data_IF_494119005422
#
_entry.id   IF_494119005422
#
_cell.length_a   1.000
_cell.length_b   1.000
_cell.length_c   1.000
_cell.angle_alpha   90.00
_cell.angle_beta   90.00
_cell.angle_gamma   90.00
#
_symmetry.space_group_name_H-M   'P 1'
#
loop_
_entity.id
_entity.type
_entity.pdbx_description
1 polymer ?
#
# COMPACT_ATOMS: atom_id res chain seq x y z
N UNK A 1 -22.05 29.25 7.60
CA UNK A 1 -21.28 28.92 6.72
C UNK A 1 -21.09 27.35 6.27
N UNK A 2 -22.38 27.38 5.11
CA UNK A 2 -22.48 26.29 4.05
C UNK A 2 -21.47 25.73 4.43
N UNK A 3 -21.42 24.09 4.61
CA UNK A 3 -20.20 23.37 4.07
C UNK A 3 -20.48 22.90 2.38
N UNK A 4 -19.34 23.48 1.14
CA UNK A 4 -19.68 22.95 -0.01
C UNK A 4 -19.50 21.43 0.27
N UNK A 5 -20.84 21.03 -0.61
CA UNK A 5 -20.90 19.81 -1.13
C UNK A 5 -19.50 19.32 -1.37
N UNK A 6 -18.51 18.49 -1.06
CA UNK A 6 -17.12 18.47 -1.62
C UNK A 6 -17.59 16.84 -1.88
N UNK A 7 -16.93 16.63 -3.54
CA UNK A 7 -17.19 15.22 -3.70
C UNK A 7 -15.61 14.47 -3.27
N UNK A 8 -16.28 12.91 -2.59
CA UNK A 8 -15.77 12.21 -2.43
C UNK A 8 -14.11 11.58 -3.27
N UNK A 9 -12.76 11.83 -2.85
CA UNK A 9 -11.87 11.00 -3.29
C UNK A 9 -12.38 9.67 -3.80
N UNK A 10 -11.48 9.31 -4.62
CA UNK A 10 -11.53 7.51 -5.32
C UNK A 10 -11.21 6.75 -4.17
N UNK A 11 -10.27 7.39 -2.76
CA UNK A 11 -9.58 7.04 -1.93
C UNK A 11 -10.78 6.60 -0.70
N UNK A 12 -11.40 7.79 -0.95
CA UNK A 12 -12.59 7.96 0.63
C UNK A 12 -13.65 6.74 -0.07
N UNK A 13 -13.95 6.63 -1.16
CA UNK A 13 -15.49 5.80 -1.91
C UNK A 13 -14.40 4.31 -1.47
N UNK A 14 -13.32 3.98 -1.73
CA UNK A 14 -13.15 2.41 -1.67
C UNK A 14 -12.90 2.02 -0.59
N UNK A 15 -12.10 3.15 0.35
CA UNK A 15 -11.87 2.41 1.96
C UNK A 15 -13.64 2.63 2.34
N UNK A 16 -14.42 3.96 1.96
CA UNK A 16 -16.46 3.31 2.42
C UNK A 16 -16.98 2.16 1.84
N UNK A 17 -16.24 1.75 0.78
CA UNK A 17 -16.83 0.74 0.04
C UNK A 17 -16.29 -0.55 1.24
N UNK A 18 -14.82 -0.88 1.43
CA UNK A 18 -14.28 -2.01 1.98
C UNK A 18 -14.62 -1.80 3.30
N UNK A 19 -15.12 -0.98 3.89
CA UNK A 19 -15.33 -0.14 5.82
C UNK A 19 -16.94 -1.08 5.64
N UNK A 20 -17.62 -0.78 4.57
CA UNK A 20 -19.23 -0.96 4.56
C UNK A 20 -18.78 -2.72 4.79
N UNK A 21 -18.31 -3.15 3.42
CA UNK A 21 -18.04 -4.84 4.12
C UNK A 21 -17.98 -5.65 4.83
N UNK A 22 -16.86 -4.92 5.77
CA UNK A 22 -16.07 -5.34 6.49
C UNK A 22 -16.76 -4.65 8.21
N UNK A 23 -17.97 -3.70 7.93
CA UNK A 23 -19.32 -3.42 8.69
C UNK A 23 -20.19 -4.11 9.83
N UNK A 24 -19.91 -4.13 11.06
CA UNK A 24 -20.15 -5.27 11.97
C UNK A 24 -21.51 -4.49 13.03
N UNK A 25 -21.76 -3.31 12.78
CA UNK A 25 -22.62 -2.19 13.37
C UNK A 25 -24.07 -2.43 13.00
N UNK A 26 -25.30 -1.88 13.71
CA UNK A 26 -26.19 -2.23 13.18
C UNK A 26 -27.14 -0.52 13.02
N UNK A 27 -26.35 0.54 12.86
CA UNK A 27 -27.06 1.99 12.69
C UNK A 27 -26.44 2.21 11.61
N UNK A 28 -25.73 2.11 10.54
CA UNK A 28 -25.59 2.39 9.19
C UNK A 28 -27.46 2.28 8.45
N UNK A 29 -27.88 1.22 8.77
CA UNK A 29 -29.39 0.99 7.89
C UNK A 29 -30.59 0.95 8.68
N UNK A 30 -31.72 1.18 8.03
CA UNK A 30 -32.61 1.44 9.47
C UNK A 30 -33.39 -0.09 9.50
N UNK A 31 -32.85 -0.96 8.94
CA UNK A 31 -33.05 -2.41 9.48
C UNK A 31 -32.18 -3.29 9.89
N UNK A 32 -30.72 -2.41 10.39
CA UNK A 32 -29.76 -3.04 10.89
C UNK A 32 -29.08 -4.34 10.43
N UNK A 33 -29.06 -4.19 8.91
CA UNK A 33 -28.19 -5.27 8.04
C UNK A 33 -26.88 -4.83 7.85
N UNK A 34 -26.12 -6.14 7.99
CA UNK A 34 -24.70 -5.53 6.89
C UNK A 34 -24.39 -6.90 6.21
N UNK A 35 -23.45 -6.77 5.64
CA UNK A 35 -22.64 -8.24 4.68
C UNK A 35 -22.55 -9.03 5.60
N UNK A 36 -21.75 -9.13 6.93
CA UNK A 36 -21.21 -9.88 7.87
C UNK A 36 -22.89 -10.91 8.23
N UNK A 37 -23.50 -10.11 8.64
CA UNK A 37 -24.95 -11.10 8.87
C UNK A 37 -25.23 -11.60 7.89
N UNK A 38 -25.05 -11.23 6.62
CA UNK A 38 -25.37 -12.14 5.13
C UNK A 38 -24.56 -13.08 4.43
N UNK A 39 -23.20 -13.61 5.25
CA UNK A 39 -22.01 -14.18 4.88
C UNK A 39 -21.52 -14.02 3.60
N UNK A 40 -21.25 -12.31 3.91
CA UNK A 40 -20.49 -11.61 2.97
C UNK A 40 -21.07 -11.46 1.50
N UNK A 41 -22.30 -11.88 1.43
CA UNK A 41 -23.23 -12.00 -0.01
C UNK A 41 -23.97 -10.81 0.38
N UNK A 42 -24.10 -10.43 -1.28
CA UNK A 42 -25.24 -9.27 -1.14
C UNK A 42 -25.41 -8.70 -2.64
N UNK A 43 -26.07 -7.48 -2.89
CA UNK A 43 -26.72 -6.91 -3.82
C UNK A 43 -25.61 -5.45 -4.54
N UNK A 44 -25.03 -5.29 -5.70
CA UNK A 44 -24.51 -3.82 -5.47
C UNK A 44 -25.23 -2.54 -5.06
N UNK A 45 -26.87 -3.44 -4.84
CA UNK A 45 -27.62 -1.77 -4.24
C UNK A 45 -27.81 -1.74 -2.87
N UNK A 46 -27.26 -3.21 -2.17
CA UNK A 46 -26.83 -3.11 -0.45
C UNK A 46 -25.86 -2.25 -0.16
N UNK A 47 -24.85 -2.45 -1.03
CA UNK A 47 -23.64 -2.14 -0.82
C UNK A 47 -23.92 -0.75 -1.30
N UNK A 48 -24.67 -0.27 -1.91
CA UNK A 48 -24.45 1.08 -2.53
C UNK A 48 -25.26 1.90 -1.06
N UNK A 49 -26.19 1.28 -0.96
CA UNK A 49 -27.31 2.05 0.38
C UNK A 49 -26.42 1.72 1.87
N UNK A 50 -25.78 0.54 2.04
CA UNK A 50 -25.08 0.74 3.45
C UNK A 50 -23.69 1.76 3.33
N UNK A 51 -23.21 1.66 2.30
CA UNK A 51 -22.26 2.70 1.92
C UNK A 51 -22.61 4.19 1.90
N UNK A 52 -23.78 4.56 1.52
CA UNK A 52 -24.50 5.76 1.83
C UNK A 52 -24.47 6.39 3.41
N UNK A 53 -25.07 5.07 4.15
CA UNK A 53 -25.68 5.08 5.64
C UNK A 53 -24.26 5.33 6.76
N UNK A 54 -23.04 4.83 6.69
CA UNK A 54 -21.96 4.51 6.47
C UNK A 54 -21.04 5.94 6.32
N UNK A 55 -21.27 6.46 5.07
CA UNK A 55 -20.57 7.99 4.75
C UNK A 55 -21.40 9.13 5.30
N UNK A 56 -22.73 9.15 5.73
CA UNK A 56 -23.28 10.21 6.34
C UNK A 56 -23.20 9.69 8.41
N UNK A 57 -22.85 8.27 8.33
CA UNK A 57 -22.71 8.58 9.99
C UNK A 57 -21.46 8.81 10.20
N UNK A 58 -20.33 9.06 9.30
CA UNK A 58 -18.86 9.78 9.58
C UNK A 58 -18.79 10.64 8.89
N UNK A 59 -20.07 11.81 8.85
CA UNK A 59 -19.72 12.98 8.29
C UNK A 59 -19.59 13.34 7.34
N UNK A 60 -18.64 12.98 6.17
CA UNK A 60 -18.61 12.49 5.18
C UNK A 60 -19.83 13.33 3.89
N UNK A 61 -20.99 12.99 4.07
CA UNK A 61 -21.82 13.17 3.64
C UNK A 61 -23.29 14.01 4.48
N UNK A 62 -23.34 14.98 4.26
CA UNK A 62 -24.91 15.29 5.10
C UNK A 62 -25.98 14.81 4.56
N UNK A 63 -26.67 14.09 5.57
CA UNK A 63 -28.41 14.07 5.41
C UNK A 63 -29.47 15.33 4.56
N UNK A 64 -29.80 14.74 3.94
CA UNK A 64 -30.56 15.69 3.17
C UNK A 64 -31.52 14.74 2.45
N UNK A 65 -31.31 13.35 2.27
CA UNK A 65 -32.39 12.62 1.61
C UNK A 65 -32.56 11.73 2.46
N UNK A 66 -33.71 10.93 3.30
CA UNK A 66 -33.91 10.03 4.30
C UNK A 66 -33.57 8.64 3.81
N UNK A 67 -32.25 7.98 4.70
CA UNK A 67 -31.85 6.57 3.97
C UNK A 67 -33.06 5.18 3.84
N UNK A 68 -33.59 5.88 2.94
CA UNK A 68 -34.27 4.16 2.56
C UNK A 68 -34.01 2.43 2.65
N UNK A 69 -34.68 1.86 3.84
CA UNK A 69 -34.76 0.95 3.65
C UNK A 69 -34.88 -0.24 3.04
N UNK A 70 -34.20 -1.14 2.48
CA UNK A 70 -35.03 -2.53 1.88
C UNK A 70 -34.81 -3.32 1.50
N UNK A 71 -35.49 -4.47 1.07
CA UNK A 71 -34.96 -6.02 1.67
C UNK A 71 -33.64 -6.46 0.65
N UNK A 72 -32.81 -7.12 2.06
CA UNK A 72 -31.52 -7.52 1.20
C UNK A 72 -31.98 -8.66 0.21
N UNK A 73 -31.15 -7.83 -0.52
CA UNK A 73 -30.77 -8.96 -2.10
C UNK A 73 -32.38 -8.25 -3.03
N UNK A 74 -32.61 -6.86 -2.60
CA UNK A 74 -33.42 -6.30 -3.06
C UNK A 74 -32.92 -5.33 -4.47
N UNK A 75 -33.33 -5.78 -5.81
CA UNK A 75 -32.07 -5.28 -6.65
C UNK A 75 -33.55 -4.01 -7.21
N UNK A 76 -33.04 -2.86 -7.93
CA UNK A 76 -33.65 -1.81 -8.29
C UNK A 76 -33.25 -0.58 -7.64
N UNK A 77 -32.65 -0.58 -6.96
CA UNK A 77 -31.75 1.04 -6.09
C UNK A 77 -31.02 1.75 -7.37
N UNK A 78 -31.89 2.50 -8.41
CA UNK A 78 -30.83 3.12 -9.05
C UNK A 78 -30.66 4.60 -8.16
N UNK A 79 -29.03 4.82 -8.62
CA UNK A 79 -28.56 6.10 -7.78
C UNK A 79 -28.76 7.20 -8.67
N UNK A 80 -29.59 8.10 -8.40
CA UNK A 80 -30.00 9.57 -9.07
C UNK A 80 -29.75 10.66 -8.04
N UNK A 81 -28.35 11.27 -8.10
CA UNK A 81 -28.09 12.63 -7.33
C UNK A 81 -29.44 13.30 -6.60
N UNK A 82 -29.44 13.34 -5.26
CA UNK A 82 -30.49 14.55 -4.49
C UNK A 82 -31.99 14.08 -5.06
N UNK A 83 -32.20 12.64 -5.44
CA UNK A 83 -33.69 11.87 -5.57
C UNK A 83 -33.24 10.73 -4.84
N UNK A 84 -32.79 10.18 -4.68
CA UNK A 84 -32.50 8.53 -4.13
C UNK A 84 -31.16 8.21 -3.71
N UNK A 85 -30.43 9.24 -3.57
CA UNK A 85 -29.34 8.99 -2.55
C UNK A 85 -28.80 10.43 -2.87
N UNK A 86 -27.86 10.52 -1.40
CA UNK A 86 -27.33 11.70 -1.07
C UNK A 86 -26.34 12.10 -2.08
N UNK A 87 -25.38 10.88 -2.39
CA UNK A 87 -24.10 11.11 -3.42
C UNK A 87 -24.35 11.80 -4.03
N UNK A 88 -23.15 12.47 -4.38
CA UNK A 88 -22.85 13.60 -5.43
C UNK A 88 -23.22 13.03 -7.15
N UNK A 89 -23.45 13.29 -8.59
CA UNK A 89 -23.01 12.38 -9.56
C UNK A 89 -21.45 12.32 -9.52
N UNK A 90 -20.62 13.17 -9.23
CA UNK A 90 -19.35 12.42 -9.43
C UNK A 90 -18.87 11.30 -8.12
N UNK A 91 -19.36 11.22 -7.25
CA UNK A 91 -19.64 10.43 -6.41
C UNK A 91 -20.37 9.09 -6.37
N UNK A 92 -20.98 8.88 -7.74
CA UNK A 92 -22.28 7.78 -8.31
C UNK A 92 -21.22 7.39 -9.24
N UNK A 93 -20.06 7.76 -9.95
CA UNK A 93 -19.90 7.35 -10.92
C UNK A 93 -18.39 6.75 -10.50
N UNK A 94 -17.35 7.56 -9.48
CA UNK A 94 -15.98 7.19 -8.23
C UNK A 94 -16.68 5.64 -7.97
N UNK A 95 -17.90 5.55 -8.00
CA UNK A 95 -18.55 4.61 -6.80
C UNK A 95 -18.15 3.66 -7.25
N UNK A 96 -19.21 3.23 -9.02
CA UNK A 96 -19.30 2.43 -9.97
C UNK A 96 -17.74 1.71 -10.42
N UNK A 97 -16.88 2.84 -10.49
CA UNK A 97 -15.50 2.22 -11.23
C UNK A 97 -14.65 1.91 -9.70
N UNK A 98 -15.11 2.23 -8.79
CA UNK A 98 -14.31 1.24 -6.82
C UNK A 98 -14.75 -0.02 -7.36
N UNK A 99 -16.14 -0.22 -7.73
CA UNK A 99 -16.78 -1.92 -7.61
C UNK A 99 -15.84 -2.42 -8.63
N UNK A 100 -15.95 -1.54 -9.57
CA UNK A 100 -15.40 -2.66 -11.09
C UNK A 100 -13.53 -2.58 -10.59
N UNK A 101 -13.03 -2.32 -9.91
CA UNK A 101 -11.98 -1.98 -9.37
C UNK A 101 -11.71 -3.27 -8.15
N UNK A 102 -12.92 -3.46 -7.10
CA UNK A 102 -12.25 -4.39 -6.09
C UNK A 102 -12.79 -5.99 -6.97
N UNK A 103 -13.73 -6.01 -7.99
CA UNK A 103 -13.76 -7.00 -9.09
C UNK A 103 -12.52 -7.34 -9.55
N UNK A 104 -11.73 -6.64 -10.28
CA UNK A 104 -10.65 -6.90 -11.02
C UNK A 104 -9.35 -7.31 -10.13
N UNK A 105 -9.41 -6.61 -8.73
CA UNK A 105 -9.02 -7.20 -7.40
C UNK A 105 -8.96 -8.12 -7.28
N UNK A 106 -10.14 -9.36 -7.82
CA UNK A 106 -10.90 -10.21 -6.49
C UNK A 106 -11.37 -10.32 -5.85
N UNK A 107 -11.44 -9.08 -4.64
CA UNK A 107 -11.96 -9.03 -3.67
C UNK A 107 -13.26 -8.92 -3.60
N UNK A 108 -13.84 -8.84 -4.04
CA UNK A 108 -15.06 -9.79 -4.88
C UNK A 108 -15.38 -9.99 -6.02
N UNK A 109 -16.14 -11.29 -6.14
CA UNK A 109 -16.80 -11.48 -7.59
C UNK A 109 -18.23 -11.90 -7.34
N UNK A 110 -18.62 -11.85 -9.25
CA UNK A 110 -19.66 -11.90 -9.39
C UNK A 110 -20.31 -13.27 -8.84
N UNK A 111 -21.68 -13.31 -8.45
CA UNK A 111 -22.87 -13.90 -8.24
C UNK A 111 -23.05 -14.54 -6.64
N UNK A 112 -23.67 -14.94 -5.91
CA UNK A 112 -23.82 -15.36 -4.54
C UNK A 112 -24.89 -16.29 -4.59
N UNK A 113 -24.47 -17.07 -3.27
CA UNK A 113 -25.62 -18.80 -3.56
C UNK A 113 -26.70 -18.75 -2.53
N UNK A 114 -27.62 -19.37 -2.89
CA UNK A 114 -29.02 -19.29 -1.80
C UNK A 114 -30.12 -18.91 -3.27
N UNK A 115 -30.58 -17.70 -2.60
CA UNK A 115 -31.49 -17.11 -3.27
C UNK A 115 -31.24 -15.83 -3.90
N UNK A 116 -29.99 -15.56 -4.44
CA UNK A 116 -29.19 -14.64 -5.29
C UNK A 116 -28.67 -15.24 -6.89
N UNK A 117 -28.63 -14.45 -8.00
CA UNK A 117 -28.26 -14.51 -8.82
C UNK A 117 -26.85 -15.02 -9.10
N UNK A 118 -26.25 -15.55 -10.50
CA UNK A 118 -24.97 -16.41 -10.83
C UNK A 118 -24.13 -15.30 -11.54
N UNK A 119 -24.89 -13.74 -11.56
CA UNK A 119 -23.97 -13.04 -12.14
C UNK A 119 -24.48 -11.19 -11.41
N UNK A 120 -23.61 -10.51 -11.74
CA UNK A 120 -24.04 -8.92 -11.30
C UNK A 120 -25.71 -8.69 -11.67
N UNK A 121 -26.51 -7.97 -10.49
CA UNK A 121 -25.48 -7.53 -9.47
C UNK A 121 -25.27 -8.37 -8.14
N UNK A 122 -25.72 -8.98 -8.32
CA UNK A 122 -25.32 -10.26 -7.16
C UNK A 122 -24.22 -10.85 -7.01
N UNK A 123 -23.38 -10.59 -5.98
CA UNK A 123 -21.59 -10.60 -5.92
C UNK A 123 -21.57 -11.05 -4.51
N UNK A 124 -20.29 -11.57 -3.98
CA UNK A 124 -19.52 -12.37 -2.86
C UNK A 124 -18.30 -11.55 -2.56
N UNK A 125 -18.07 -11.34 -1.16
CA UNK A 125 -16.65 -11.22 -0.94
C UNK A 125 -15.39 -12.16 -1.25
N UNK A 126 -14.58 -12.55 -1.55
CA UNK A 126 -14.03 -13.79 -2.04
C UNK A 126 -13.09 -14.31 -0.65
N UNK A 127 -12.75 -15.68 -0.77
CA UNK A 127 -11.63 -15.71 0.71
C UNK A 127 -10.45 -14.60 0.56
N UNK A 128 -9.83 -14.59 -0.50
CA UNK A 128 -8.38 -13.37 -0.30
C UNK A 128 -9.55 -12.03 0.28
N UNK A 129 -10.49 -11.31 -0.32
CA UNK A 129 -11.07 -10.01 0.36
C UNK A 129 -11.63 -10.56 1.33
N UNK A 130 -12.14 -11.28 2.25
CA UNK A 130 -12.85 -11.51 3.76
C UNK A 130 -10.61 -11.37 4.29
N UNK A 131 -10.04 -11.99 3.86
CA UNK A 131 -8.19 -11.65 4.44
C UNK A 131 -8.17 -10.13 4.22
N UNK A 132 -8.16 -9.14 3.04
CA UNK A 132 -8.30 -8.07 3.21
C UNK A 132 -9.17 -6.87 4.17
N UNK A 133 -10.62 -7.42 4.39
CA UNK A 133 -11.33 -6.95 5.55
C UNK A 133 -10.73 -7.12 6.10
N UNK A 134 -10.05 -8.53 6.98
CA UNK A 134 -9.79 -8.26 8.65
C UNK A 134 -8.25 -7.64 8.76
N UNK A 135 -7.39 -7.36 8.12
CA UNK A 135 -6.04 -6.32 8.37
C UNK A 135 -6.39 -5.28 8.78
N UNK A 136 -7.30 -4.70 7.58
CA UNK A 136 -7.33 -2.97 8.19
C UNK A 136 -5.61 -2.15 7.96
N UNK A 137 -4.83 -2.66 7.60
CA UNK A 137 -3.53 -1.93 7.38
C UNK A 137 -3.67 -1.35 5.93
N UNK A 138 -2.62 -0.02 6.12
CA UNK A 138 -2.33 0.31 4.96
C UNK A 138 -1.86 -0.52 3.62
N UNK A 139 -2.70 -1.03 3.04
CA UNK A 139 -2.44 -1.90 1.65
C UNK A 139 -1.94 -1.37 0.52
N UNK A 140 -1.23 -1.32 -0.21
CA UNK A 140 -0.51 -0.78 -1.34
C UNK A 140 -1.74 -0.05 -2.34
N UNK A 141 -2.67 -0.51 -2.24
CA UNK A 141 -4.27 -0.14 -2.83
C UNK A 141 -4.76 1.25 -1.84
N UNK A 142 -4.21 1.52 -1.15
CA UNK A 142 -4.32 3.29 -0.50
C UNK A 142 -3.32 4.10 -0.75
N UNK A 143 -3.21 4.12 -2.29
CA UNK A 143 -1.55 4.78 -2.19
C UNK A 143 -1.65 5.89 -1.93
N UNK A 144 -2.04 7.11 -1.44
CA UNK A 144 -2.22 7.83 -0.93
C UNK A 144 -1.66 8.03 0.57
N UNK A 145 -2.45 6.70 1.16
CA UNK A 145 -1.57 6.33 2.64
C UNK A 145 -0.93 5.60 3.10
N UNK A 146 0.02 5.04 1.91
CA UNK A 146 1.27 4.31 1.52
C UNK A 146 1.86 5.26 1.44
N UNK A 147 1.80 6.45 0.50
CA UNK A 147 2.51 7.22 0.24
C UNK A 147 2.85 8.61 1.33
N UNK A 148 1.92 8.73 2.00
CA UNK A 148 1.99 9.62 3.37
C UNK A 148 3.21 8.73 3.98
N UNK A 149 2.88 7.62 4.59
CA UNK A 149 3.40 6.85 5.15
C UNK A 149 4.94 6.84 5.08
N UNK A 150 5.07 6.43 3.43
CA UNK A 150 6.87 6.76 2.89
C UNK A 150 7.14 8.61 3.37
N UNK A 151 6.04 9.38 2.82
CA UNK A 151 6.71 10.65 3.08
C UNK A 151 7.29 11.16 4.88
N UNK A 152 6.45 10.57 5.20
CA UNK A 152 6.88 10.33 6.72
C UNK A 152 7.96 10.05 7.34
N UNK A 153 8.57 9.49 6.54
CA UNK A 153 10.26 8.91 6.48
C UNK A 153 11.24 10.20 6.74
N UNK A 154 11.65 10.75 7.17
CA UNK A 154 13.06 11.93 7.73
C UNK A 154 13.69 12.08 6.54
N UNK A 155 14.42 12.78 5.24
CA UNK A 155 15.24 12.80 4.41
C UNK A 155 15.05 11.88 3.69
N UNK A 156 13.67 11.21 2.85
CA UNK A 156 13.68 10.62 1.90
C UNK A 156 13.51 11.32 0.57
N UNK A 157 14.04 10.83 -0.34
CA UNK A 157 14.50 11.32 -1.69
C UNK A 157 13.30 11.01 -2.80
N UNK A 158 12.79 12.44 -3.59
CA UNK A 158 12.08 12.66 -4.37
C UNK A 158 12.01 11.34 -5.66
N UNK A 159 13.36 10.52 -5.31
CA UNK A 159 13.37 9.59 -6.61
C UNK A 159 12.88 8.43 -5.48
N UNK A 160 12.85 8.09 -4.68
CA UNK A 160 12.31 7.17 -3.81
C UNK A 160 11.03 7.00 -4.11
N UNK A 161 10.44 7.88 -3.57
CA UNK A 161 9.00 8.07 -3.77
C UNK A 161 8.52 8.32 -5.11
N UNK A 162 9.11 8.61 -5.66
CA UNK A 162 9.13 8.60 -7.63
C UNK A 162 8.63 7.35 -7.48
N UNK A 163 9.33 6.33 -7.77
CA UNK A 163 9.82 4.69 -7.73
C UNK A 163 8.95 4.05 -6.92
N UNK A 164 8.28 4.53 -5.90
CA UNK A 164 7.83 4.09 -5.00
C UNK A 164 5.87 3.93 -5.50
N UNK A 165 6.03 5.25 -5.77
CA UNK A 165 4.69 5.53 -6.58
C UNK A 165 4.48 4.86 -8.26
N UNK A 166 5.67 4.66 -8.84
CA UNK A 166 5.38 3.91 -10.25
C UNK A 166 4.38 2.17 -9.84
N UNK A 167 5.47 1.90 -8.70
CA UNK A 167 5.70 0.91 -8.15
C UNK A 167 4.03 0.33 -7.69
N UNK A 168 3.54 0.99 -7.32
CA UNK A 168 1.93 0.91 -6.72
C UNK A 168 1.28 1.06 -7.96
N UNK A 169 1.13 2.31 -8.83
CA UNK A 169 0.50 2.03 -9.66
C UNK A 169 0.31 0.77 -10.52
N UNK A 170 1.24 0.38 -11.00
CA UNK A 170 1.71 -1.20 -11.69
C UNK A 170 0.93 -2.21 -10.88
N UNK A 171 1.13 -2.51 -9.43
CA UNK A 171 0.34 -3.27 -8.56
C UNK A 171 -1.07 -3.18 -8.80
N UNK A 172 -1.49 -2.03 -8.76
CA UNK A 172 -2.76 -1.41 -9.17
C UNK A 172 -3.77 -2.01 -10.33
N UNK A 173 -2.69 -1.71 -11.29
CA UNK A 173 -2.62 -2.02 -12.84
C UNK A 173 -2.48 -3.75 -12.90
N UNK A 174 -2.36 -4.53 -11.88
CA UNK A 174 -2.10 -5.81 -11.81
C UNK A 174 -0.75 -6.69 -12.53
N UNK A 175 0.12 -5.49 -13.17
CA UNK A 175 1.44 -5.29 -13.37
C UNK A 175 2.56 -5.92 -12.53
N UNK A 176 2.48 -7.58 -11.69
CA UNK A 176 3.17 -7.32 -10.68
C UNK A 176 4.78 -7.36 -11.02
N UNK A 177 5.88 -8.26 -11.96
CA UNK A 177 6.86 -8.20 -11.94
C UNK A 177 7.19 -6.54 -12.40
N UNK A 178 6.21 -5.45 -13.20
CA UNK A 178 6.85 -4.37 -13.17
C UNK A 178 7.02 -3.42 -11.61
N UNK A 179 5.29 -4.01 -10.76
CA UNK A 179 5.52 -3.75 -9.50
C UNK A 179 6.60 -4.03 -8.85
N UNK A 180 7.21 -5.02 -9.09
CA UNK A 180 8.23 -5.67 -8.11
C UNK A 180 10.16 -4.63 -8.91
N UNK A 181 10.08 -4.28 -10.21
CA UNK A 181 11.21 -3.85 -11.00
C UNK A 181 11.34 -2.44 -10.36
N UNK A 182 10.01 -1.79 -10.13
CA UNK A 182 9.83 -0.62 -9.54
C UNK A 182 10.50 -0.18 -8.30
N UNK A 183 9.91 -1.17 -7.32
CA UNK A 183 10.23 -1.34 -5.88
C UNK A 183 11.95 -1.87 -6.01
N UNK A 184 12.42 -2.70 -6.71
CA UNK A 184 14.40 -2.78 -6.95
C UNK A 184 15.18 -1.68 -7.02
N UNK A 185 14.72 -0.32 -8.30
CA UNK A 185 14.91 0.64 -8.43
C UNK A 185 15.07 1.72 -7.28
N UNK A 186 13.75 1.44 -6.51
CA UNK A 186 14.21 2.20 -5.16
C UNK A 186 14.54 1.61 -4.25
N UNK A 187 14.96 0.58 -4.07
CA UNK A 187 16.42 0.39 -3.54
C UNK A 187 17.95 0.16 -3.49
N UNK A 188 17.67 0.55 -5.21
CA UNK A 188 18.79 0.63 -5.91
C UNK A 188 19.43 2.08 -5.14
N UNK A 189 18.55 3.16 -5.48
CA UNK A 189 18.39 4.43 -5.22
C UNK A 189 18.57 4.73 -3.57
N UNK A 190 18.42 4.08 -2.93
CA UNK A 190 18.47 3.99 -1.05
C UNK A 190 20.39 3.33 -1.53
N UNK A 191 20.25 2.61 -1.74
CA UNK A 191 21.75 2.02 -1.83
C UNK A 191 23.16 3.09 -1.99
N UNK A 192 22.26 3.91 -3.16
CA UNK A 192 24.03 4.72 -3.46
C UNK A 192 23.28 6.27 -2.62
N UNK A 193 22.57 6.20 -2.11
CA UNK A 193 22.16 7.45 -0.79
C UNK A 193 22.99 6.89 0.63
N UNK A 194 23.00 5.63 0.99
CA UNK A 194 23.47 5.09 1.83
C UNK A 194 25.23 5.18 1.72
N UNK A 195 25.37 4.54 0.73
CA UNK A 195 26.85 4.83 0.33
C UNK A 195 27.66 6.18 0.33
N UNK A 196 26.52 7.40 -0.55
CA UNK A 196 27.23 8.65 -0.20
C UNK A 196 27.12 9.10 0.86
N UNK A 197 25.98 8.88 2.36
CA UNK A 197 25.79 8.94 3.13
C UNK A 197 27.36 8.30 4.01
N UNK A 198 27.34 7.19 3.89
CA UNK A 198 29.05 6.38 5.12
C UNK A 198 30.04 6.76 4.45
N UNK A 199 30.13 7.05 3.22
CA UNK A 199 31.53 7.79 2.83
C UNK A 199 31.98 9.16 3.37
N UNK A 200 30.98 10.21 3.57
CA UNK A 200 30.89 11.26 4.56
C UNK A 200 31.05 11.31 5.63
N UNK A 201 30.42 9.68 6.67
CA UNK A 201 31.08 9.92 8.03
C UNK A 201 32.23 8.90 8.13
N UNK A 202 32.76 8.65 7.16
CA UNK A 202 34.32 7.57 7.10
C UNK A 202 35.20 8.88 7.09
N UNK A 203 34.93 10.20 5.96
CA UNK A 203 35.70 10.79 5.87
C UNK A 203 36.02 11.99 7.08
N UNK A 204 34.58 12.02 8.20
CA UNK A 204 34.83 12.64 9.56
C UNK A 204 35.19 11.59 10.43
N UNK A 205 35.37 10.42 10.62
CA UNK A 205 35.46 10.11 11.51
C UNK A 205 36.51 8.56 10.94
N UNK A 206 36.73 8.01 10.12
CA UNK A 206 37.57 7.04 9.52
C UNK A 206 38.12 6.92 8.08
N UNK A 207 39.61 8.10 8.50
CA UNK A 207 40.16 8.54 7.14
C UNK A 207 40.50 7.60 6.09
N UNK A 208 41.40 6.45 6.79
CA UNK A 208 41.78 5.15 6.25
C UNK A 208 40.56 4.79 5.64
N UNK A 209 39.50 3.96 5.89
CA UNK A 209 38.73 3.73 5.75
C UNK A 209 37.85 4.24 4.20
N UNK A 210 37.75 5.63 4.70
CA UNK A 210 37.14 6.71 3.72
C UNK A 210 37.98 6.24 2.17
N UNK A 211 39.18 6.55 2.33
CA UNK A 211 39.85 6.63 1.14
C UNK A 211 39.85 5.19 0.35
N UNK A 212 40.21 3.86 1.38
CA UNK A 212 39.42 2.38 0.55
C UNK A 212 38.38 2.58 -0.39
N UNK A 213 37.32 2.66 0.47
CA UNK A 213 35.86 2.74 0.10
C UNK A 213 35.64 3.17 -0.94
N UNK A 214 36.10 4.49 -1.45
CA UNK A 214 35.67 5.72 -1.91
C UNK A 214 36.31 4.99 -3.63
N UNK A 215 37.57 4.31 -3.56
CA UNK A 215 38.39 3.69 -4.69
C UNK A 215 37.83 2.25 -5.10
N UNK A 216 36.93 2.05 -4.10
CA UNK A 216 37.02 0.31 -4.21
C UNK A 216 35.37 1.23 -5.36
N UNK A 217 34.32 1.71 -4.69
CA UNK A 217 33.22 2.33 -4.78
C UNK A 217 33.10 2.67 -6.71
N UNK A 218 34.09 3.92 -6.90
CA UNK A 218 34.49 4.21 -8.34
C UNK A 218 34.36 3.28 -8.93
N UNK A 219 35.06 2.28 -8.96
CA UNK A 219 35.35 0.85 -9.88
C UNK A 219 33.96 -0.43 -10.22
N UNK A 220 32.77 0.12 -8.96
CA UNK A 220 31.75 -0.88 -8.91
C UNK A 220 30.26 -0.51 -9.93
N UNK A 221 30.20 -1.09 -10.67
CA UNK A 221 28.96 -0.56 -11.70
C UNK A 221 27.78 -1.55 -11.81
N UNK A 222 27.76 -2.77 -10.43
CA UNK A 222 26.38 -3.87 -10.39
C UNK A 222 26.49 -3.16 -9.15
N UNK A 223 24.41 -3.32 -9.17
CA UNK A 223 23.92 -2.60 -7.62
C UNK A 223 24.41 -3.74 -6.36
N UNK A 224 24.90 -5.20 -6.69
CA UNK A 224 24.67 -6.02 -5.58
C UNK A 224 26.29 -6.20 -5.14
N UNK A 225 27.12 -5.97 -6.09
CA UNK A 225 28.70 -5.27 -5.37
C UNK A 225 28.82 -4.12 -4.80
N UNK A 226 27.71 -3.14 -5.08
CA UNK A 226 27.35 -1.63 -4.20
C UNK A 226 27.23 -1.83 -3.32
N UNK A 227 26.02 -3.30 -2.77
CA UNK A 227 25.64 -3.49 -1.28
C UNK A 227 26.87 -4.19 -0.59
N UNK A 228 27.46 -5.36 -1.28
CA UNK A 228 28.51 -5.83 -0.70
C UNK A 228 29.62 -4.92 -0.05
N UNK A 229 29.56 -4.12 -0.97
CA UNK A 229 30.65 -2.89 -0.57
C UNK A 229 30.27 -2.41 0.96
N UNK A 230 29.01 -1.57 0.46
CA UNK A 230 28.57 -0.62 1.55
C UNK A 230 28.32 -1.83 2.93
N UNK A 231 28.19 -3.19 2.56
CA UNK A 231 28.18 -3.96 4.09
C UNK A 231 29.81 -4.25 4.65
N UNK A 232 30.53 -4.35 3.97
CA UNK A 232 31.85 -4.81 4.29
C UNK A 232 32.78 -3.49 5.41
N UNK A 233 32.05 -2.65 4.84
CA UNK A 233 32.35 -1.00 5.64
C UNK A 233 31.52 -0.98 6.82
N UNK A 234 30.56 -1.14 6.76
CA UNK A 234 29.11 -1.29 7.58
C UNK A 234 29.75 -2.03 9.11
N UNK A 235 30.01 -3.37 8.23
CA UNK A 235 30.44 -4.46 9.52
C UNK A 235 32.14 -4.01 9.78
N UNK A 236 32.96 -3.35 9.02
CA UNK A 236 34.27 -2.70 10.21
C UNK A 236 33.61 -1.56 10.82
N UNK A 237 32.66 -1.08 10.74
CA UNK A 237 32.41 0.47 12.02
C UNK A 237 31.65 -0.19 12.66
N UNK A 238 30.20 -1.03 12.66
CA UNK A 238 29.66 -0.73 13.59
C UNK A 238 29.90 -1.64 14.90
N UNK A 239 30.97 -2.61 15.52
CA UNK A 239 31.27 -2.15 16.30
C UNK A 239 32.22 -1.65 17.22
N UNK A 240 32.85 -0.31 16.52
CA UNK A 240 33.35 1.11 16.89
C UNK A 240 32.87 1.64 17.34
N UNK A 241 31.94 1.79 16.79
CA UNK A 241 30.61 3.19 17.09
C UNK A 241 30.20 2.94 18.84
N UNK A 242 30.19 3.98 19.61
CA UNK A 242 29.81 4.00 20.81
C UNK A 242 28.35 3.89 21.33
N UNK A 243 28.14 5.20 20.17
CA UNK A 243 26.96 6.02 20.05
C UNK A 243 25.29 5.03 20.30
N UNK A 244 24.46 5.37 21.35
CA UNK A 244 23.67 4.47 21.67
C UNK A 244 22.65 4.17 20.91
N UNK A 245 22.28 5.83 20.03
CA UNK A 245 21.04 5.35 19.06
C UNK A 245 21.76 4.36 17.36
N UNK A 246 22.90 4.33 17.29
CA UNK A 246 23.38 3.52 16.37
C UNK A 246 23.06 1.71 17.20
N UNK A 247 23.95 1.23 18.33
CA UNK A 247 23.24 0.74 18.97
C UNK A 247 21.62 -0.05 19.06
N UNK A 248 20.82 0.97 19.15
CA UNK A 248 19.00 0.53 19.45
C UNK A 248 19.11 0.49 18.03
N UNK A 249 19.71 0.73 16.44
CA UNK A 249 19.15 0.62 15.47
C UNK A 249 20.11 -0.71 14.75
N UNK A 250 21.19 -1.00 15.20
CA UNK A 250 21.85 -2.89 14.52
C UNK A 250 20.60 -3.99 14.76
N UNK A 251 19.90 -3.95 15.76
CA UNK A 251 18.73 -5.58 15.80
C UNK A 251 17.86 -4.80 14.12
N UNK A 252 17.41 -3.66 13.79
CA UNK A 252 16.83 -3.81 12.85
C UNK A 252 17.44 -3.62 11.37
N UNK A 253 19.12 -3.68 11.18
CA UNK A 253 19.56 -3.89 10.34
C UNK A 253 20.06 -5.46 10.44
N UNK A 254 20.24 -6.66 10.97
CA UNK A 254 20.87 -7.77 11.04
C UNK A 254 19.89 -8.70 10.82
N UNK A 255 18.76 -8.69 11.10
CA UNK A 255 17.94 -9.81 11.55
C UNK A 255 16.99 -9.82 10.18
N UNK A 256 16.98 -8.81 9.26
CA UNK A 256 15.80 -9.52 8.22
C UNK A 256 16.26 -8.10 7.06
N UNK A 257 16.71 -6.74 6.67
CA UNK A 257 17.32 -5.65 6.25
C UNK A 257 17.96 -5.94 4.91
N UNK A 258 19.02 -6.41 5.05
CA UNK A 258 20.26 -6.96 4.26
C UNK A 258 20.16 -8.53 3.48
N UNK A 259 18.86 -9.33 3.97
CA UNK A 259 18.46 -10.27 3.09
C UNK A 259 17.44 -9.60 2.29
N UNK A 260 16.56 -8.77 3.11
CA UNK A 260 15.44 -8.54 2.16
C UNK A 260 16.12 -7.30 0.66
N UNK A 261 17.09 -6.75 0.91
CA UNK A 261 17.81 -6.16 0.48
C UNK A 261 18.32 -7.20 -1.10
N UNK A 262 18.76 -8.14 -0.99
CA UNK A 262 19.71 -9.23 -1.66
C UNK A 262 18.60 -9.96 -2.41
N UNK A 263 17.42 -10.06 -1.59
CA UNK A 263 16.16 -10.76 -2.07
C UNK A 263 15.82 -9.68 -3.65
N UNK A 264 15.48 -8.74 -3.33
CA UNK A 264 15.00 -7.42 -3.86
C UNK A 264 15.71 -6.86 -5.28
N UNK A 265 16.83 -6.92 -5.10
CA UNK A 265 17.74 -6.44 -5.67
C UNK A 265 18.12 -8.20 -7.27
N UNK A 266 18.22 -9.13 -6.15
CA UNK A 266 18.19 -10.56 -6.81
C UNK A 266 16.81 -10.50 -7.91
N UNK A 267 15.72 -10.72 -7.23
CA UNK A 267 14.31 -10.82 -7.69
C UNK A 267 14.17 -10.02 -9.10
N UNK A 268 14.61 -8.55 -8.60
CA UNK A 268 14.41 -7.54 -9.86
C UNK A 268 15.15 -7.71 -10.87
N UNK A 269 16.80 -7.53 -10.92
CA UNK A 269 17.67 -7.61 -12.06
C UNK A 269 18.02 -8.67 -12.58
N UNK A 270 18.04 -10.37 -11.92
CA UNK A 270 18.46 -11.41 -12.28
C UNK A 270 17.43 -12.61 -12.69
N UNK A 271 15.60 -12.47 -11.69
CA UNK A 271 14.97 -13.33 -11.95
C UNK A 271 14.32 -12.85 -13.18
N UNK A 272 13.42 -11.75 -13.04
CA UNK A 272 12.38 -11.03 -13.85
C UNK A 272 12.89 -9.87 -15.22
N UNK A 273 14.02 -9.44 -15.01
CA UNK A 273 14.43 -8.65 -15.92
C UNK A 273 15.07 -9.99 -17.24
N UNK A 274 15.40 -10.83 -17.01
CA UNK A 274 15.45 -12.03 -18.02
C UNK A 274 14.27 -12.79 -18.01
N UNK A 275 13.66 -13.16 -19.43
CA UNK A 275 12.35 -14.11 -19.49
C UNK A 275 12.69 -15.44 -18.42
N UNK A 276 12.50 -15.38 -17.30
CA UNK A 276 12.40 -16.00 -16.48
C UNK A 276 10.94 -16.60 -16.40
N UNK A 277 10.93 -18.22 -16.03
CA UNK A 277 9.35 -18.68 -16.26
C UNK A 277 9.03 -18.17 -14.79
N UNK A 278 9.79 -17.51 -13.59
CA UNK A 278 8.91 -17.26 -12.72
C UNK A 278 8.16 -16.01 -12.33
N UNK A 279 6.80 -16.14 -12.54
CA UNK A 279 5.73 -15.28 -12.41
C UNK A 279 5.27 -15.06 -11.04
N UNK A 280 5.58 -13.57 -10.78
CA UNK A 280 5.06 -13.07 -9.39
C UNK A 280 3.17 -13.37 -8.99
N UNK A 281 3.17 -14.03 -8.18
CA UNK A 281 2.09 -13.89 -7.64
C UNK A 281 1.79 -12.49 -6.82
N UNK A 282 -0.01 -12.09 -7.10
CA UNK A 282 -0.39 -10.84 -6.57
C UNK A 282 -0.18 -10.63 -4.39
N UNK A 283 -0.41 -12.07 -4.13
CA UNK A 283 0.10 -11.97 -2.54
C UNK A 283 1.38 -11.96 -2.08
N UNK A 284 2.61 -12.15 -3.07
CA UNK A 284 4.04 -12.21 -2.92
C UNK A 284 4.45 -10.58 -2.96
N UNK A 285 3.61 -9.82 -4.22
CA UNK A 285 4.17 -8.23 -4.42
C UNK A 285 3.65 -7.45 -3.31
N UNK A 286 2.38 -8.10 -2.72
CA UNK A 286 1.80 -7.48 -1.67
C UNK A 286 2.59 -7.30 -0.24
N UNK A 287 3.10 -8.53 -0.24
CA UNK A 287 4.00 -8.71 1.47
C UNK A 287 5.65 -7.93 0.97
N UNK A 288 5.82 -7.53 -0.32
CA UNK A 288 7.26 -7.29 -0.59
C UNK A 288 6.68 -5.65 -0.08
N UNK A 289 5.77 -5.24 -0.44
CA UNK A 289 5.13 -3.66 -0.28
C UNK A 289 4.71 -3.78 1.08
N UNK A 290 4.16 -4.64 1.91
CA UNK A 290 3.77 -4.24 3.82
C UNK A 290 5.26 -3.97 4.00
N UNK A 291 6.47 -4.89 3.73
CA UNK A 291 7.71 -5.20 4.35
C UNK A 291 8.56 -3.71 4.33
N UNK A 292 8.05 -3.08 2.63
CA UNK A 292 8.85 -1.91 1.99
C UNK A 292 9.14 -0.96 3.12
N UNK A 293 7.96 -0.70 2.99
CA UNK A 293 7.80 1.03 4.65
C UNK A 293 8.86 0.57 5.65
N UNK A 294 9.12 -0.71 6.18
CA UNK A 294 9.94 -0.78 7.38
C UNK A 294 11.38 -0.96 6.94
N UNK A 295 10.92 -1.55 5.92
CA UNK A 295 13.00 -1.09 4.89
C UNK A 295 13.03 0.10 5.22
N UNK A 296 12.39 0.96 4.26
CA UNK A 296 12.90 2.17 4.04
C UNK A 296 13.24 2.99 5.34
N UNK A 297 12.21 2.64 6.33
CA UNK A 297 12.30 3.19 7.84
C UNK A 297 14.13 3.00 8.23
N UNK A 298 13.87 1.57 8.15
CA UNK A 298 15.69 1.38 8.81
C UNK A 298 16.55 1.87 8.19
N UNK A 299 16.47 2.09 6.90
CA UNK A 299 17.74 2.81 5.88
C UNK A 299 17.82 3.93 6.05
N UNK A 300 16.63 4.68 6.01
CA UNK A 300 16.78 6.36 6.35
C UNK A 300 17.55 6.59 7.71
N UNK A 301 16.90 5.49 8.60
CA UNK A 301 17.49 5.93 9.63
C UNK A 301 18.81 5.41 10.11
N UNK A 302 19.60 4.82 8.88
CA UNK A 302 21.04 4.97 9.04
C UNK A 302 21.84 5.99 8.43
N UNK A 303 21.10 6.13 7.10
CA UNK A 303 21.48 7.23 6.09
C UNK A 303 21.31 8.91 7.31
N UNK A 304 20.45 8.65 7.73
CA UNK A 304 19.87 9.93 8.63
C UNK A 304 21.32 10.42 10.00
N UNK A 305 21.41 8.84 10.69
CA UNK A 305 22.37 8.93 11.40
C UNK A 305 23.80 9.29 10.65
N UNK A 306 24.40 8.99 9.54
CA UNK A 306 25.59 9.22 8.90
C UNK A 306 25.83 10.50 8.57
N UNK A 307 24.95 11.25 8.58
CA UNK A 307 24.74 12.57 8.06
C UNK A 307 24.95 13.41 8.87
N UNK A 308 24.34 13.18 10.33
CA UNK A 308 24.06 13.81 11.11
C UNK A 308 25.80 13.90 11.99
N UNK A 309 26.32 12.62 12.29
CA UNK A 309 27.31 12.42 12.90
C UNK A 309 28.80 11.91 12.20
#
# INVERSE_FOLDING_TARGET
MEMETRDLSSIEIRSLMLDTLAYDGDDIDAEGKTFKSYGYQGTQSDLYRLMEGLAIKRGLLKLDIPLRGSAWSGDGIILYPQSTTNFSFSDIQNIYEQFHLLLNQGIIAPGAVGNYGQNLPDFHVTKYGLRCLEEHEILPYDVDGYLRRINSIPSISKWVEFYIKEALQCYNANCMEAAVIMLGLSSEKILDEQIDALLRYLYRNYTDEFSLMQTEVSNIRFASAKFNCYKKYFDMIKNNISDQTFKDMLPLVDRVSFQAYANFTRITRNGLAHPSDTKMERIEVLMIFISFIKYCQTQYGFINYYINN
#
